data_IF_467414254606
#
_entry.id   IF_467414254606
#
_cell.length_a   1.000
_cell.length_b   1.000
_cell.length_c   1.000
_cell.angle_alpha   90.00
_cell.angle_beta   90.00
_cell.angle_gamma   90.00
#
_symmetry.space_group_name_H-M   'P 1'
#
loop_
_entity.id
_entity.type
_entity.pdbx_description
1 polymer ?
#
# COMPACT_ATOMS: atom_id res chain seq x y z
N UNK A 1 2.38 15.52 6.86
CA UNK A 1 2.20 17.00 6.97
C UNK A 1 2.76 17.98 8.27
N UNK A 2 3.51 17.43 9.01
CA UNK A 2 4.06 17.94 10.00
C UNK A 2 5.12 18.89 9.91
N UNK A 3 4.77 19.78 9.82
CA UNK A 3 5.83 21.07 9.83
C UNK A 3 5.72 21.74 10.88
N UNK A 4 6.35 23.20 10.71
CA UNK A 4 6.80 23.83 11.72
C UNK A 4 5.62 24.30 12.97
N UNK A 5 6.12 23.49 14.07
CA UNK A 5 5.05 23.57 15.56
C UNK A 5 4.19 22.57 15.42
N UNK A 6 4.61 21.95 14.64
CA UNK A 6 3.41 20.33 14.42
C UNK A 6 2.10 20.64 14.08
N UNK A 7 1.72 21.82 13.91
CA UNK A 7 -0.27 22.43 13.31
C UNK A 7 0.13 22.59 11.98
N UNK A 8 1.47 23.31 11.24
CA UNK A 8 1.69 24.06 10.08
C UNK A 8 2.21 23.04 9.37
N UNK A 9 1.44 22.99 7.83
CA UNK A 9 2.54 22.08 6.42
C UNK A 9 3.57 22.40 6.09
N UNK A 10 3.91 24.43 6.56
CA UNK A 10 4.98 24.54 6.12
C UNK A 10 6.18 23.50 6.83
N UNK A 11 7.51 23.85 6.08
CA UNK A 11 8.58 23.11 6.08
C UNK A 11 8.32 21.61 6.28
N UNK A 12 7.29 21.05 5.98
CA UNK A 12 6.59 19.43 5.95
C UNK A 12 7.30 18.88 4.73
N UNK A 13 7.53 17.10 4.44
CA UNK A 13 7.82 16.59 3.60
C UNK A 13 6.42 16.82 2.64
N UNK A 14 5.23 17.30 2.78
CA UNK A 14 4.52 17.68 2.04
C UNK A 14 4.43 18.84 1.29
N UNK A 15 4.84 19.64 1.82
CA UNK A 15 4.95 21.18 0.97
C UNK A 15 6.07 20.86 0.11
N UNK A 16 7.52 20.45 0.38
CA UNK A 16 8.44 19.89 0.05
C UNK A 16 8.07 18.75 -1.84
N UNK A 17 6.91 18.00 -1.42
CA UNK A 17 6.61 17.40 -2.25
C UNK A 17 5.27 18.30 -3.79
N UNK A 18 4.51 19.33 -2.76
CA UNK A 18 3.95 20.64 -3.90
C UNK A 18 5.11 21.14 -4.19
N UNK A 19 6.03 21.55 -3.87
CA UNK A 19 7.05 22.72 -4.60
C UNK A 19 7.89 22.15 -5.42
N UNK A 20 8.40 20.52 -5.11
CA UNK A 20 9.21 20.03 -5.96
C UNK A 20 8.29 19.23 -7.36
N UNK A 21 6.86 19.03 -7.20
CA UNK A 21 6.03 18.56 -7.71
C UNK A 21 6.39 16.74 -7.61
N UNK A 22 7.05 16.16 -7.27
CA UNK A 22 7.27 14.93 -6.99
C UNK A 22 6.59 13.92 -6.15
N UNK A 23 6.35 12.69 -7.01
CA UNK A 23 5.51 11.88 -6.64
C UNK A 23 6.12 11.37 -4.62
N UNK A 24 5.18 11.32 -3.96
CA UNK A 24 5.10 10.63 -2.83
C UNK A 24 4.91 8.99 -2.24
N UNK A 25 5.72 8.08 -1.69
CA UNK A 25 5.71 7.32 -1.18
C UNK A 25 5.48 7.39 0.26
N UNK A 26 4.33 6.68 0.75
CA UNK A 26 4.02 7.11 1.68
C UNK A 26 4.12 5.70 2.25
N UNK A 27 5.43 5.40 3.30
CA UNK A 27 5.22 4.85 4.17
C UNK A 27 4.60 4.53 5.37
N UNK A 28 3.54 3.77 5.97
CA UNK A 28 2.36 3.10 6.66
C UNK A 28 2.85 2.46 7.89
N UNK A 29 3.45 2.35 9.04
CA UNK A 29 3.42 1.48 10.29
C UNK A 29 2.34 1.05 10.21
N UNK A 30 2.37 -0.43 9.95
CA UNK A 30 1.12 -1.27 10.47
C UNK A 30 1.43 -2.06 11.36
N UNK A 31 2.54 -1.67 12.87
CA UNK A 31 2.77 -2.65 13.66
C UNK A 31 1.07 -2.39 14.66
N UNK A 32 0.57 -3.82 14.75
CA UNK A 32 -0.55 -4.03 15.40
C UNK A 32 -2.30 -3.17 14.92
N UNK A 33 -1.76 -2.79 13.42
CA UNK A 33 -2.67 -1.95 12.95
C UNK A 33 -3.24 -3.66 11.45
N UNK A 34 -4.67 -2.99 11.24
CA UNK A 34 -5.54 -3.92 10.21
C UNK A 34 -6.35 -2.93 9.20
N UNK A 35 -7.74 -3.31 9.27
CA UNK A 35 -8.17 -2.63 8.36
C UNK A 35 -8.59 -0.98 8.46
N UNK A 36 -7.45 -0.44 9.71
CA UNK A 36 -7.85 0.96 10.22
C UNK A 36 -6.31 1.55 9.04
N UNK A 37 -5.45 0.55 8.51
CA UNK A 37 -4.46 0.92 7.52
C UNK A 37 -5.14 1.80 6.82
N UNK A 38 -6.22 1.12 5.86
CA UNK A 38 -7.03 1.76 4.60
C UNK A 38 -7.55 2.94 5.54
N UNK A 39 -8.09 3.06 6.42
CA UNK A 39 -8.73 4.82 6.78
C UNK A 39 -7.36 5.36 6.91
N UNK A 40 -6.14 5.05 7.52
CA UNK A 40 -5.06 6.22 7.56
C UNK A 40 -5.05 6.27 6.44
N UNK A 41 -4.34 5.50 5.31
CA UNK A 41 -4.00 6.28 4.11
C UNK A 41 -4.96 6.97 3.40
N UNK A 42 -6.52 6.43 3.45
CA UNK A 42 -7.47 7.29 2.90
C UNK A 42 -6.97 8.68 3.46
N UNK A 43 -7.37 8.81 4.91
CA UNK A 43 -7.10 10.16 5.50
C UNK A 43 -5.57 10.90 4.82
N UNK A 44 -4.67 10.52 4.73
CA UNK A 44 -3.60 10.52 4.09
C UNK A 44 -3.55 11.69 2.61
N UNK A 45 -4.76 10.56 1.35
CA UNK A 45 -4.77 11.01 0.07
C UNK A 45 -6.14 12.26 0.50
N UNK A 46 -6.66 12.33 1.28
CA UNK A 46 -7.91 13.21 0.86
C UNK A 46 -7.57 14.32 2.41
N UNK A 47 -6.78 14.54 3.09
CA UNK A 47 -6.41 15.25 4.13
C UNK A 47 -6.47 17.02 2.99
N UNK A 48 -7.33 17.62 3.18
CA UNK A 48 -6.83 19.11 2.76
C UNK A 48 -6.20 20.05 3.98
N UNK A 49 -4.99 20.30 3.45
CA UNK A 49 -4.57 21.08 5.14
C UNK A 49 -5.17 22.55 4.49
N UNK A 50 -5.13 23.62 5.78
CA UNK A 50 -5.80 25.19 6.19
C UNK A 50 -4.39 26.10 6.10
N UNK A 51 -4.68 27.08 5.85
CA UNK A 51 -3.55 28.30 6.14
C UNK A 51 -3.81 28.59 7.48
N UNK A 52 -2.88 29.64 8.01
CA UNK A 52 -3.21 30.52 9.71
C UNK A 52 -4.62 30.95 9.26
N UNK A 53 -4.91 31.55 7.81
CA UNK A 53 -6.21 32.10 8.34
C UNK A 53 -7.09 30.64 7.96
N UNK A 54 -7.19 29.82 8.21
CA UNK A 54 -7.98 28.57 7.93
C UNK A 54 -9.01 28.37 7.10
N UNK A 55 -7.91 28.87 5.99
CA UNK A 55 -8.73 28.31 4.47
C UNK A 55 -8.05 27.77 3.88
N UNK A 56 -8.86 26.71 3.15
CA UNK A 56 -8.01 25.25 2.73
C UNK A 56 -7.57 25.98 1.35
N UNK A 57 -5.83 24.83 1.65
CA UNK A 57 -5.21 25.20 0.90
C UNK A 57 -5.19 24.13 -0.14
N UNK A 58 -5.72 24.81 -1.58
CA UNK A 58 -5.63 23.74 -2.88
C UNK A 58 -4.69 23.13 -3.27
N UNK A 59 -4.70 22.04 -3.02
CA UNK A 59 -3.70 21.21 -3.16
C UNK A 59 -4.17 19.63 -3.96
N UNK A 60 -3.03 18.99 -4.74
CA UNK A 60 -3.34 18.03 -5.41
C UNK A 60 -2.63 16.52 -4.68
N UNK A 61 -2.95 15.57 -3.73
CA UNK A 61 -2.16 14.65 -3.19
C UNK A 61 -1.11 13.85 -4.41
N UNK A 62 0.08 14.03 -4.05
CA UNK A 62 1.20 13.43 -4.80
C UNK A 62 1.58 12.54 -4.26
N UNK A 63 0.37 11.52 -3.62
CA UNK A 63 1.31 9.70 -2.95
C UNK A 63 0.67 9.21 -4.18
N UNK A 64 1.95 8.54 -4.47
CA UNK A 64 1.83 7.72 -6.03
C UNK A 64 1.44 6.40 -5.73
N UNK A 65 2.04 6.00 -3.97
CA UNK A 65 2.02 4.67 -3.73
C UNK A 65 2.22 4.51 -2.40
N UNK A 66 1.99 3.51 -1.78
CA UNK A 66 2.04 2.93 -0.11
C UNK A 66 3.19 1.79 -0.19
N UNK A 67 3.95 1.58 1.06
CA UNK A 67 4.70 1.01 1.53
C UNK A 67 4.43 0.70 3.09
N UNK A 68 3.74 -0.53 3.04
CA UNK A 68 3.41 -0.74 4.76
C UNK A 68 4.64 -1.31 5.44
N UNK A 69 5.03 -0.19 6.53
CA UNK A 69 6.08 -1.21 7.40
C UNK A 69 5.91 -2.23 8.35
N UNK A 70 6.27 -3.09 8.94
CA UNK A 70 6.28 -3.91 10.44
C UNK A 70 5.01 -4.42 10.12
N UNK A 71 4.29 -4.68 8.95
CA UNK A 71 3.12 -5.73 8.57
C UNK A 71 2.96 -7.34 8.56
N UNK A 72 2.03 -7.66 9.42
CA UNK A 72 2.19 -9.34 8.88
C UNK A 72 2.18 -9.67 7.74
N UNK A 73 3.26 -10.88 7.45
CA UNK A 73 2.38 -10.93 5.62
C UNK A 73 1.46 -11.77 5.49
N UNK A 74 0.76 -12.48 6.64
CA UNK A 74 -0.76 -13.04 6.17
C UNK A 74 -1.38 -12.11 6.13
N UNK A 75 -1.55 -11.06 6.56
CA UNK A 75 -2.57 -10.00 6.43
C UNK A 75 -2.11 -9.22 5.10
N UNK A 76 -0.76 -9.06 4.72
CA UNK A 76 -0.85 -8.11 3.99
C UNK A 76 -1.30 -8.15 2.33
N UNK A 77 -1.52 -9.18 2.07
CA UNK A 77 -2.37 -9.39 0.38
C UNK A 77 -3.86 -8.88 0.67
N UNK A 78 -4.64 -9.47 1.78
CA UNK A 78 -5.80 -8.36 2.15
C UNK A 78 -5.83 -7.12 2.04
N UNK A 79 -4.86 -6.74 2.66
CA UNK A 79 -4.60 -5.22 3.08
C UNK A 79 -4.21 -4.39 1.84
N UNK A 80 -3.37 -5.09 1.03
CA UNK A 80 -3.42 -4.76 -0.60
C UNK A 80 -4.45 -4.64 -1.16
N UNK A 81 -4.82 -5.69 -1.37
CA UNK A 81 -6.31 -5.55 -2.48
C UNK A 81 -7.30 -4.91 -1.90
N UNK A 82 -7.32 -4.40 -0.82
CA UNK A 82 -8.43 -3.99 -0.60
C UNK A 82 -8.06 -2.00 -0.17
N UNK A 83 -7.11 -1.65 -0.05
CA UNK A 83 -6.00 -0.42 -0.45
C UNK A 83 -5.97 -0.39 -1.80
N UNK A 84 -5.96 -0.98 -2.80
CA UNK A 84 -5.88 -0.74 -4.36
C UNK A 84 -7.02 -0.67 -4.51
N UNK A 85 -8.38 -1.57 -4.62
CA UNK A 85 -9.42 -1.60 -4.97
C UNK A 85 -10.45 -0.31 -4.40
N UNK A 86 -10.18 -0.03 -3.01
CA UNK A 86 -11.46 1.10 -2.28
C UNK A 86 -10.56 3.01 -2.52
N UNK A 87 -9.19 2.41 -2.85
CA UNK A 87 -8.18 3.88 -2.82
C UNK A 87 -7.93 4.16 -3.88
N UNK A 88 -7.72 3.20 -5.14
CA UNK A 88 -6.91 3.66 -6.42
C UNK A 88 -5.56 4.02 -6.16
N UNK A 89 -4.87 3.76 -5.05
CA UNK A 89 -3.49 4.02 -4.91
C UNK A 89 -2.29 2.38 -5.29
N UNK A 90 -1.63 2.38 -5.55
CA UNK A 90 -0.38 1.33 -5.83
C UNK A 90 0.32 0.74 -4.81
N UNK A 91 -0.24 -0.59 -4.48
CA UNK A 91 0.71 -1.10 -2.82
C UNK A 91 2.05 -1.46 -3.60
N UNK A 92 3.32 -0.80 -3.02
CA UNK A 92 4.21 -0.96 -3.87
C UNK A 92 4.89 -2.28 -3.42
N UNK A 93 4.52 -2.68 -2.20
CA UNK A 93 5.35 -3.92 -1.13
C UNK A 93 4.60 -3.64 0.33
N UNK A 94 6.04 -4.27 1.33
CA UNK A 94 5.58 -4.70 2.48
C UNK A 94 7.29 -4.49 3.10
N UNK A 95 7.66 -3.97 4.19
CA UNK A 95 8.75 -4.99 4.99
C UNK A 95 8.50 -5.03 6.34
N UNK A 96 8.14 -6.62 6.71
CA UNK A 96 8.09 -7.46 8.26
C UNK A 96 8.98 -6.54 9.18
N UNK A 97 7.85 -7.20 10.22
CA UNK A 97 9.08 -7.04 11.69
C UNK A 97 10.23 -7.45 11.15
N UNK A 98 11.32 -7.20 11.43
CA UNK A 98 12.22 -7.39 11.45
C UNK A 98 13.37 -6.78 12.99
N UNK A 99 13.68 -8.07 13.52
CA UNK A 99 13.67 -8.21 14.71
C UNK A 99 15.53 -7.60 15.18
N UNK A 100 15.98 -8.30 13.86
CA UNK A 100 17.89 -7.91 14.05
C UNK A 100 17.88 -6.56 13.27
N UNK A 101 16.96 -5.65 13.30
CA UNK A 101 17.42 -4.52 12.47
C UNK A 101 16.79 -3.63 13.83
N UNK A 102 18.39 -2.99 14.20
CA UNK A 102 18.19 -2.54 15.75
C UNK A 102 19.01 -1.22 15.36
N UNK A 103 18.64 0.06 15.10
CA UNK A 103 19.47 1.25 15.06
C UNK A 103 19.46 1.96 16.22
N UNK A 104 20.38 1.91 16.84
CA UNK A 104 20.33 2.66 18.56
C UNK A 104 19.75 3.70 18.71
N UNK A 105 18.56 4.47 18.98
CA UNK A 105 18.29 6.16 19.32
C UNK A 105 19.32 6.77 20.93
N UNK A 106 20.23 7.74 20.53
CA UNK A 106 20.85 8.39 21.57
C UNK A 106 20.31 9.40 22.15
N UNK A 107 20.07 10.15 23.24
CA UNK A 107 19.02 11.30 23.48
C UNK A 107 19.23 12.62 22.91
N UNK A 108 20.10 12.79 21.60
CA UNK A 108 20.71 13.74 21.04
C UNK A 108 20.76 13.28 19.52
N UNK A 109 19.99 11.95 18.99
CA UNK A 109 19.24 11.62 17.89
C UNK A 109 20.02 11.14 16.72
N UNK A 110 21.76 11.31 16.67
CA UNK A 110 22.19 10.04 15.53
C UNK A 110 24.02 9.70 16.07
N UNK A 111 23.94 8.25 15.47
CA UNK A 111 24.35 7.51 16.12
C UNK A 111 25.37 7.39 14.04
N UNK A 112 26.75 7.33 14.61
CA UNK A 112 27.09 7.74 13.28
C UNK A 112 27.39 5.68 12.83
N UNK A 113 27.31 5.78 11.52
CA UNK A 113 27.46 4.43 10.96
C UNK A 113 28.27 3.37 11.60
N UNK A 114 29.62 3.85 11.94
CA UNK A 114 30.80 2.86 12.46
C UNK A 114 30.52 2.87 13.90
N UNK A 115 29.56 3.13 14.62
CA UNK A 115 29.35 2.81 16.00
C UNK A 115 28.51 2.14 15.85
N UNK A 116 27.89 1.76 15.26
CA UNK A 116 26.67 0.43 15.04
C UNK A 116 27.42 -1.28 14.56
N UNK A 117 27.57 -2.01 15.17
CA UNK A 117 28.33 -3.35 15.02
C UNK A 117 27.37 -3.99 13.88
N UNK A 118 28.43 -4.33 12.96
CA UNK A 118 27.08 -5.43 12.36
C UNK A 118 25.97 -4.66 11.08
N UNK A 119 26.40 -3.19 10.92
CA UNK A 119 25.66 -2.48 10.22
C UNK A 119 25.24 -2.89 9.12
N UNK A 120 26.80 -2.56 8.32
CA UNK A 120 26.53 -3.61 6.81
C UNK A 120 25.74 -5.00 6.65
N UNK A 121 25.97 -6.24 7.74
CA UNK A 121 25.26 -7.46 7.85
C UNK A 121 23.53 -7.22 7.89
N UNK A 122 23.51 -6.02 8.54
CA UNK A 122 22.01 -5.33 8.88
C UNK A 122 21.14 -4.73 7.97
N UNK A 123 21.49 -4.20 6.81
CA UNK A 123 21.44 -3.40 5.54
C UNK A 123 21.57 -4.72 4.56
N UNK A 124 22.65 -5.79 4.61
CA UNK A 124 22.24 -6.94 3.38
C UNK A 124 20.92 -7.47 3.43
N UNK A 125 20.86 -7.72 4.64
CA UNK A 125 20.15 -8.15 5.19
C UNK A 125 18.34 -7.80 4.67
N UNK A 126 18.38 -6.67 5.23
CA UNK A 126 17.09 -5.61 4.74
C UNK A 126 16.95 -5.62 3.36
N UNK A 127 18.36 -5.25 2.49
CA UNK A 127 17.86 -5.61 1.02
C UNK A 127 17.46 -7.24 0.46
N UNK A 128 18.03 -7.94 0.91
CA UNK A 128 17.36 -8.96 0.80
C UNK A 128 15.99 -9.33 1.17
N UNK A 129 15.70 -8.63 2.45
CA UNK A 129 14.21 -8.71 2.67
C UNK A 129 13.41 -7.73 1.50
N UNK A 130 14.02 -6.44 1.26
CA UNK A 130 13.04 -5.69 0.15
C UNK A 130 13.25 -6.25 -1.10
N UNK A 131 14.14 -7.12 -1.64
CA UNK A 131 14.15 -7.36 -3.00
C UNK A 131 12.74 -8.44 -2.75
N UNK A 132 12.59 -8.34 -2.53
CA UNK A 132 11.36 -10.59 -1.96
C UNK A 132 10.06 -10.14 -1.54
N UNK A 133 9.66 -8.40 -1.42
CA UNK A 133 8.62 -7.74 -0.65
C UNK A 133 8.04 -6.60 -1.10
N UNK A 134 9.43 -6.13 -2.23
CA UNK A 134 8.56 -4.73 -2.37
C UNK A 134 8.78 -4.81 -4.15
N UNK A 135 7.57 -4.35 -4.48
CA UNK A 135 8.07 -4.85 -6.00
C UNK A 135 8.28 -3.14 -6.62
N UNK A 136 9.87 -3.39 -7.36
CA UNK A 136 10.36 -2.34 -7.51
C UNK A 136 10.44 -1.84 -9.18
N UNK A 137 9.69 -2.70 -9.69
CA UNK A 137 9.04 -1.75 -11.23
C UNK A 137 7.81 -1.06 -11.09
N UNK A 138 6.94 -1.67 -9.73
CA UNK A 138 6.03 -0.68 -9.62
C UNK A 138 6.54 0.73 -8.89
N UNK A 139 7.48 0.40 -7.79
CA UNK A 139 8.22 1.55 -7.68
C UNK A 139 8.94 2.25 -8.40
N UNK A 140 9.82 2.24 -9.39
CA UNK A 140 10.19 2.73 -10.37
C UNK A 140 9.12 3.91 -11.90
N UNK A 141 8.13 2.86 -11.78
CA UNK A 141 7.14 3.10 -12.54
C UNK A 141 6.44 4.57 -11.61
N UNK A 142 6.14 4.52 -10.32
CA UNK A 142 5.94 6.06 -9.27
C UNK A 142 6.61 6.89 -9.20
N UNK A 143 7.98 6.62 -9.41
CA UNK A 143 9.14 7.83 -9.10
C UNK A 143 8.76 8.32 -10.84
N UNK A 144 8.15 7.84 -11.98
CA UNK A 144 8.37 7.99 -13.14
C UNK A 144 9.36 7.64 -14.16
N UNK A 145 9.95 6.40 -14.09
CA UNK A 145 11.00 5.72 -14.63
C UNK A 145 10.34 5.34 -15.71
N UNK A 146 10.38 5.92 -16.86
CA UNK A 146 9.85 5.18 -17.91
C UNK A 146 10.32 3.49 -18.10
N UNK A 147 9.02 2.97 -18.61
CA UNK A 147 9.70 1.32 -18.45
C UNK A 147 10.85 0.63 -19.34
N UNK A 148 11.52 0.14 -18.81
CA UNK A 148 12.30 -0.33 -20.34
C UNK A 148 11.38 -1.63 -20.45
N UNK A 149 10.74 -1.66 -21.36
CA UNK A 149 10.30 -2.79 -22.19
C UNK A 149 11.49 -3.29 -22.62
N UNK A 150 11.86 -4.69 -21.99
CA UNK A 150 12.67 -5.69 -22.63
C UNK A 150 12.32 -6.59 -23.16
N UNK A 151 12.88 -6.22 -24.22
CA UNK A 151 12.46 -7.59 -25.20
C UNK A 151 12.93 -8.61 -24.90
N UNK A 152 12.67 -9.49 -24.48
CA UNK A 152 12.99 -10.94 -24.19
C UNK A 152 12.13 -11.48 -25.23
N UNK A 153 12.87 -11.88 -26.46
CA UNK A 153 12.78 -12.70 -27.90
C UNK A 153 12.22 -13.95 -27.25
N UNK A 154 11.25 -14.28 -26.87
CA UNK A 154 10.37 -15.83 -26.61
C UNK A 154 10.51 -16.37 -28.04
N UNK A 155 11.81 -17.46 -28.10
CA UNK A 155 11.33 -18.22 -29.33
C UNK A 155 10.76 -18.99 -28.98
N UNK A 156 9.01 -19.14 -29.01
CA UNK A 156 8.32 -20.59 -29.42
C UNK A 156 9.24 -21.79 -29.90
N UNK A 157 8.97 -22.79 -29.38
CA UNK A 157 8.79 -24.37 -29.74
C UNK A 157 7.75 -24.77 -30.20
N UNK A 158 7.58 -24.96 -31.31
CA UNK A 158 6.11 -25.01 -32.35
C UNK A 158 5.38 -26.62 -31.73
N UNK A 159 3.92 -26.41 -31.02
CA UNK A 159 3.64 -27.78 -31.01
C UNK A 159 2.79 -27.82 -32.26
N UNK A 160 3.19 -29.21 -32.44
CA UNK A 160 2.47 -29.93 -33.98
C UNK A 160 1.22 -30.30 -33.70
N UNK A 161 0.32 -29.97 -34.81
CA UNK A 161 -1.02 -30.09 -34.21
C UNK A 161 -1.39 -31.56 -34.60
N UNK A 162 -2.13 -32.68 -34.12
CA UNK A 162 -2.96 -33.76 -34.85
C UNK A 162 -4.49 -33.98 -34.70
N UNK A 163 -5.06 -34.28 -35.81
CA UNK A 163 -6.76 -33.74 -35.63
C UNK A 163 -7.25 -35.25 -35.27
N UNK A 164 -8.65 -35.13 -34.95
CA UNK A 164 -9.49 -36.24 -34.66
C UNK A 164 -10.15 -37.07 -33.81
N UNK A 165 -11.21 -36.90 -33.03
CA UNK A 165 -12.54 -37.57 -33.44
C UNK A 165 -13.73 -37.32 -32.20
N UNK A 166 -14.80 -37.13 -33.12
CA UNK A 166 -16.32 -36.67 -32.69
C UNK A 166 -16.62 -37.58 -31.54
N UNK A 167 -17.58 -36.89 -31.17
CA UNK A 167 -18.91 -37.76 -31.43
C UNK A 167 -19.83 -37.90 -29.76
N UNK A 168 -21.09 -37.46 -29.57
CA UNK A 168 -21.90 -38.27 -28.84
C UNK A 168 -22.06 -37.17 -27.00
N UNK A 169 -22.70 -36.07 -26.66
CA UNK A 169 -24.28 -36.62 -27.12
C UNK A 169 -24.71 -36.89 -26.13
N UNK A 170 -25.53 -36.22 -24.59
CA UNK A 170 -26.77 -36.61 -24.14
C UNK A 170 -26.91 -35.07 -23.01
N UNK A 171 -28.18 -34.23 -23.85
CA UNK A 171 -28.88 -33.86 -22.90
C UNK A 171 -29.20 -33.71 -21.60
N UNK A 172 -30.08 -33.31 -20.87
CA UNK A 172 -30.57 -32.24 -19.85
C UNK A 172 -31.31 -33.30 -18.79
N UNK A 173 -31.24 -32.87 -17.67
CA UNK A 173 -32.72 -32.18 -17.45
C UNK A 173 -32.50 -31.39 -16.24
N UNK A 174 -32.92 -29.99 -16.31
CA UNK A 174 -33.49 -29.04 -15.09
C UNK A 174 -34.38 -29.62 -14.49
N UNK A 175 -34.09 -29.29 -13.05
CA UNK A 175 -35.33 -28.69 -12.08
C UNK A 175 -34.92 -28.29 -11.18
N UNK A 176 -35.97 -27.93 -10.25
CA UNK A 176 -36.05 -26.07 -9.99
C UNK A 176 -35.98 -25.82 -8.92
N UNK A 177 -36.41 -24.36 -8.70
CA UNK A 177 -36.60 -23.44 -7.35
C UNK A 177 -36.50 -23.73 -6.65
N UNK A 178 -36.26 -22.86 -4.99
CA UNK A 178 -36.51 -22.66 -3.69
C UNK A 178 -36.49 -20.93 -3.43
N UNK A 179 -37.89 -20.65 -3.27
CA UNK A 179 -37.92 -19.21 -3.08
C UNK A 179 -37.44 -19.26 -1.40
N UNK A 180 -37.44 -17.44 -1.48
CA UNK A 180 -37.78 -16.77 -0.14
C UNK A 180 -36.93 -17.42 1.22
N UNK A 181 -36.42 -16.39 1.97
CA UNK A 181 -37.24 -15.52 2.93
C UNK A 181 -36.15 -14.49 2.75
N UNK A 182 -36.45 -12.94 2.84
CA UNK A 182 -36.50 -11.83 3.25
C UNK A 182 -37.14 -11.85 4.89
N UNK A 183 -35.84 -11.48 5.51
CA UNK A 183 -36.73 -11.05 6.93
C UNK A 183 -35.74 -9.95 7.84
N UNK A 184 -36.00 -8.68 8.05
CA UNK A 184 -35.72 -8.12 9.14
C UNK A 184 -34.65 -7.30 9.41
N UNK A 185 -34.56 -5.76 8.40
CA UNK A 185 -33.93 -4.83 9.49
C UNK A 185 -34.22 -4.76 11.05
N UNK A 186 -33.15 -4.78 12.13
CA UNK A 186 -33.43 -4.37 12.73
C UNK A 186 -32.43 -2.96 12.97
N UNK A 187 -33.07 -1.83 13.62
CA UNK A 187 -32.70 -0.07 13.58
C UNK A 187 -31.90 -0.65 14.81
N UNK A 188 -30.67 0.07 15.14
CA UNK A 188 -29.36 0.17 15.18
C UNK A 188 -30.44 1.70 16.91
N UNK A 189 -30.00 1.15 18.05
CA UNK A 189 -30.49 2.70 18.93
C UNK A 189 -29.54 3.82 19.03
N UNK A 190 -30.37 4.51 18.55
CA UNK A 190 -29.63 6.14 19.24
C UNK A 190 -29.08 6.11 20.44
N UNK A 191 -27.92 6.77 20.11
CA UNK A 191 -27.12 7.38 21.79
C UNK A 191 -27.92 8.25 22.36
N UNK A 192 -28.70 8.78 23.08
CA UNK A 192 -29.30 9.74 23.46
C UNK A 192 -28.15 10.73 24.64
N UNK A 193 -28.24 12.01 23.91
CA UNK A 193 -27.82 13.35 24.80
C UNK A 193 -28.29 13.52 25.99
N UNK A 194 -27.87 13.23 27.40
CA UNK A 194 -28.49 14.12 28.28
C UNK A 194 -27.21 14.00 29.25
N UNK A 195 -27.06 15.20 29.72
CA UNK A 195 -26.56 16.19 30.64
C UNK A 195 -24.76 16.36 30.64
#
# INVERSE_FOLDING_TARGET
FDGLGGISVKASSWEISQILELPVILVVDAKGASLSLAAQVKGFLEYVPRDEGGKEIKCVSRIGGVLFNRISPMIYGRIKALVEEQLHVPVIGYVPGLGFLQVGSRHLGLVLPDEIDGLKEQMERLADCMENTVDLDVLAMVCGGKEKMGQSGSGMPGHRTQPGQADSGMTHPAQPGQKDSCSAHTPMPRCGKDR
#
